data_IF_671273666006
#
_entry.id   IF_671273666006
#
_cell.length_a   1.000
_cell.length_b   1.000
_cell.length_c   1.000
_cell.angle_alpha   90.00
_cell.angle_beta   90.00
_cell.angle_gamma   90.00
#
_symmetry.space_group_name_H-M   'P 1'
#
loop_
_entity.id
_entity.type
_entity.pdbx_description
1 polymer ?
#
# COMPACT_ATOMS: atom_id res chain seq x y z
N UNK A 1 9.15 35.64 -23.15
CA UNK A 1 9.57 34.26 -23.88
C UNK A 1 7.81 33.63 -23.34
N UNK A 2 6.85 33.31 -23.74
CA UNK A 2 5.98 33.23 -22.56
C UNK A 2 4.93 32.17 -22.11
N UNK A 3 5.68 30.49 -22.58
CA UNK A 3 4.83 29.39 -22.26
C UNK A 3 5.76 28.19 -23.05
N UNK A 4 6.13 27.40 -22.24
CA UNK A 4 6.75 26.10 -22.67
C UNK A 4 6.13 25.31 -23.68
N UNK A 5 4.44 25.91 -24.22
CA UNK A 5 4.19 25.89 -25.03
C UNK A 5 4.77 26.00 -26.35
N UNK A 6 5.20 27.17 -26.44
CA UNK A 6 5.49 27.76 -27.83
C UNK A 6 7.10 27.36 -27.92
N UNK A 7 8.04 26.48 -26.90
CA UNK A 7 8.73 25.75 -26.91
C UNK A 7 8.57 24.88 -27.73
N UNK A 8 7.28 23.78 -27.45
CA UNK A 8 6.92 22.29 -27.84
C UNK A 8 6.42 22.44 -29.23
N UNK A 9 6.13 23.79 -29.95
CA UNK A 9 5.28 24.06 -31.47
C UNK A 9 6.69 24.10 -31.89
N UNK A 10 8.07 24.89 -31.67
CA UNK A 10 9.51 24.57 -31.96
C UNK A 10 9.92 23.13 -32.26
N UNK A 11 9.58 22.34 -30.89
CA UNK A 11 10.25 20.97 -31.36
C UNK A 11 9.59 20.08 -31.95
N UNK A 12 7.94 20.42 -32.17
CA UNK A 12 7.01 19.61 -32.94
C UNK A 12 7.64 19.98 -34.74
N UNK A 13 7.83 21.32 -34.90
CA UNK A 13 8.62 21.49 -35.92
C UNK A 13 9.70 20.98 -36.64
N UNK A 14 10.87 20.82 -35.73
CA UNK A 14 11.96 20.17 -35.93
C UNK A 14 11.58 18.58 -36.03
N UNK A 15 11.03 17.94 -35.41
CA UNK A 15 10.64 16.31 -35.48
C UNK A 15 9.56 16.48 -37.04
N UNK A 16 8.54 17.34 -37.30
CA UNK A 16 8.40 17.18 -38.62
C UNK A 16 9.32 17.41 -39.86
N UNK A 17 10.27 18.28 -39.28
CA UNK A 17 11.73 18.22 -40.83
C UNK A 17 12.20 16.96 -41.05
N UNK A 18 12.54 16.25 -39.69
CA UNK A 18 12.97 15.03 -39.66
C UNK A 18 12.42 13.64 -40.06
N UNK A 19 11.38 13.30 -39.81
CA UNK A 19 10.38 12.56 -40.23
C UNK A 19 9.55 12.71 -41.41
N UNK A 20 9.00 11.38 -41.75
CA UNK A 20 8.01 11.95 -43.02
C UNK A 20 6.90 11.65 -42.83
N UNK A 21 6.02 12.67 -43.60
CA UNK A 21 4.33 12.72 -43.52
C UNK A 21 3.99 12.24 -42.81
N UNK A 22 3.73 10.68 -43.22
CA UNK A 22 3.15 9.78 -42.55
C UNK A 22 3.67 9.45 -41.47
N UNK A 23 4.71 9.33 -40.62
CA UNK A 23 5.48 9.03 -39.35
C UNK A 23 4.73 10.37 -38.36
N UNK A 24 4.73 11.77 -39.14
CA UNK A 24 4.34 12.94 -38.54
C UNK A 24 3.04 12.67 -38.01
N UNK A 25 2.56 12.42 -39.11
CA UNK A 25 0.18 12.48 -38.24
C UNK A 25 0.02 11.42 -37.91
N UNK A 26 0.66 10.45 -37.77
CA UNK A 26 0.33 9.27 -37.55
C UNK A 26 0.73 9.18 -35.94
N UNK A 27 1.93 9.37 -35.38
CA UNK A 27 2.88 9.12 -34.32
C UNK A 27 3.46 10.82 -33.56
N UNK A 28 3.71 12.01 -34.18
CA UNK A 28 4.51 12.40 -33.25
C UNK A 28 3.39 13.51 -33.10
N UNK A 29 2.21 14.12 -34.32
CA UNK A 29 1.53 15.22 -34.13
C UNK A 29 0.65 15.15 -33.36
N UNK A 30 0.20 13.64 -33.08
CA UNK A 30 -0.76 13.44 -31.53
C UNK A 30 -0.45 13.87 -30.37
N UNK A 31 1.04 13.88 -30.29
CA UNK A 31 1.70 14.16 -28.90
C UNK A 31 1.16 15.65 -28.56
N UNK A 32 0.71 15.75 -26.97
CA UNK A 32 0.36 16.66 -26.60
C UNK A 32 1.22 17.30 -25.22
N UNK A 33 1.60 18.45 -25.28
CA UNK A 33 2.19 19.17 -23.93
C UNK A 33 1.43 19.14 -22.62
N UNK A 34 1.66 18.53 -21.95
CA UNK A 34 1.01 18.63 -20.38
C UNK A 34 1.31 19.32 -19.46
N UNK A 35 3.28 18.73 -19.15
CA UNK A 35 3.97 19.82 -18.39
C UNK A 35 5.25 19.80 -18.51
N UNK A 36 6.07 20.46 -18.13
CA UNK A 36 7.42 20.41 -17.77
C UNK A 36 8.27 20.38 -16.41
N UNK A 37 8.36 19.99 -15.59
CA UNK A 37 9.05 19.81 -14.63
C UNK A 37 10.26 19.33 -14.26
N UNK A 38 10.85 20.24 -13.71
CA UNK A 38 12.57 19.96 -13.12
C UNK A 38 13.14 19.68 -14.71
N UNK A 39 13.95 18.37 -14.94
CA UNK A 39 14.30 18.34 -16.21
C UNK A 39 13.41 16.93 -16.97
N UNK A 40 12.46 17.41 -16.64
CA UNK A 40 11.11 16.15 -17.54
C UNK A 40 10.31 16.49 -18.04
N UNK A 41 9.90 16.33 -19.61
CA UNK A 41 8.90 16.87 -20.32
C UNK A 41 7.80 15.90 -20.17
N UNK A 42 7.02 16.27 -19.90
CA UNK A 42 5.77 15.37 -19.79
C UNK A 42 4.88 15.44 -21.44
N UNK A 43 4.99 14.68 -21.85
CA UNK A 43 3.92 14.54 -23.17
C UNK A 43 2.68 13.45 -23.04
N UNK A 44 1.57 14.33 -23.35
CA UNK A 44 -0.08 12.91 -23.98
C UNK A 44 -0.50 12.61 -25.01
N UNK A 45 -0.20 11.30 -24.83
CA UNK A 45 -0.60 10.24 -26.14
C UNK A 45 -1.67 9.23 -25.66
N UNK A 46 -2.44 8.38 -26.44
CA UNK A 46 -2.98 7.56 -25.87
C UNK A 46 -2.69 6.58 -25.98
N UNK A 47 -3.02 5.17 -25.02
CA UNK A 47 -2.33 4.10 -24.60
C UNK A 47 -2.20 3.33 -25.41
N UNK A 48 -2.85 3.06 -26.63
CA UNK A 48 -2.45 2.25 -27.70
C UNK A 48 -1.18 3.00 -28.71
N UNK A 49 -0.64 3.82 -28.48
CA UNK A 49 0.49 4.32 -29.14
C UNK A 49 1.31 4.52 -28.64
N UNK A 50 1.49 4.50 -27.03
CA UNK A 50 2.48 4.84 -26.19
C UNK A 50 3.57 3.77 -25.78
N UNK A 51 3.32 2.56 -26.46
CA UNK A 51 3.98 1.53 -26.16
C UNK A 51 5.07 1.60 -27.60
N UNK A 52 4.63 2.18 -28.89
CA UNK A 52 5.18 2.39 -29.76
C UNK A 52 6.16 3.58 -30.16
N UNK A 53 5.45 4.69 -29.37
CA UNK A 53 6.33 5.87 -29.33
C UNK A 53 7.88 5.55 -27.98
N UNK A 54 7.30 5.16 -27.11
CA UNK A 54 8.35 5.09 -26.10
C UNK A 54 9.65 3.32 -26.89
N UNK A 55 8.82 2.98 -27.59
CA UNK A 55 9.95 2.06 -27.78
C UNK A 55 10.81 2.17 -29.58
N UNK A 56 10.38 3.37 -30.45
CA UNK A 56 10.55 3.30 -31.63
C UNK A 56 11.02 5.40 -31.79
N UNK A 57 10.23 5.94 -31.09
CA UNK A 57 10.25 7.49 -31.17
C UNK A 57 11.39 8.26 -29.67
N UNK A 58 11.38 7.43 -28.94
CA UNK A 58 11.67 8.13 -27.31
C UNK A 58 13.07 8.44 -27.84
N UNK A 59 13.88 8.03 -28.14
CA UNK A 59 15.92 8.79 -28.24
C UNK A 59 15.71 10.01 -29.76
N UNK A 60 14.56 9.94 -30.40
CA UNK A 60 14.79 11.05 -31.62
C UNK A 60 14.17 11.92 -30.63
N UNK A 61 12.88 11.91 -29.88
CA UNK A 61 11.96 13.38 -29.38
C UNK A 61 13.24 13.60 -28.42
N UNK A 62 13.92 12.75 -27.62
CA UNK A 62 14.62 12.95 -26.64
C UNK A 62 15.87 13.84 -27.11
N UNK A 63 16.55 13.56 -28.13
CA UNK A 63 17.60 14.24 -29.03
C UNK A 63 17.20 15.55 -29.62
N UNK A 64 15.69 15.27 -29.76
CA UNK A 64 15.42 16.82 -30.72
C UNK A 64 15.08 17.59 -29.59
N UNK A 65 14.48 17.61 -28.47
CA UNK A 65 14.59 18.10 -27.42
C UNK A 65 15.84 18.76 -26.52
N UNK A 66 16.59 18.03 -26.64
CA UNK A 66 17.90 18.11 -26.51
C UNK A 66 18.29 20.10 -27.25
N UNK A 67 18.21 19.26 -28.39
CA UNK A 67 18.76 20.01 -29.54
C UNK A 67 18.14 21.87 -29.64
N UNK A 68 16.77 21.86 -28.91
CA UNK A 68 15.79 22.72 -29.18
C UNK A 68 16.01 23.81 -27.55
N UNK A 69 15.90 22.91 -26.79
CA UNK A 69 16.40 23.52 -25.27
C UNK A 69 17.68 23.68 -24.79
N UNK A 70 19.18 23.03 -25.61
CA UNK A 70 20.57 22.78 -24.98
C UNK A 70 20.60 22.27 -24.09
N UNK A 71 19.48 21.24 -23.23
CA UNK A 71 20.03 20.43 -22.60
C UNK A 71 19.50 19.21 -22.00
N UNK A 72 19.95 18.31 -21.55
CA UNK A 72 19.13 16.74 -21.79
C UNK A 72 18.19 17.36 -21.08
N UNK A 73 17.00 16.58 -21.79
CA UNK A 73 15.56 16.30 -20.91
C UNK A 73 14.96 14.83 -21.19
N UNK A 74 14.65 14.00 -20.48
CA UNK A 74 13.75 12.93 -19.81
C UNK A 74 12.54 13.04 -20.79
N UNK A 75 12.04 12.38 -21.18
CA UNK A 75 10.41 12.37 -21.51
C UNK A 75 9.86 11.46 -21.45
N UNK A 76 8.65 11.87 -20.80
CA UNK A 76 7.58 10.87 -19.78
C UNK A 76 6.30 10.69 -20.85
N UNK A 77 5.90 9.94 -21.13
CA UNK A 77 4.32 10.09 -21.66
C UNK A 77 3.11 9.70 -20.70
N UNK A 78 2.19 10.20 -20.84
CA UNK A 78 0.42 9.94 -19.90
C UNK A 78 -0.56 9.66 -21.13
N UNK A 79 -1.31 8.84 -20.63
CA UNK A 79 -2.47 8.62 -21.73
C UNK A 79 -3.64 9.24 -20.61
N UNK A 80 -5.18 9.83 -21.59
CA UNK A 80 -5.96 10.69 -21.46
C UNK A 80 -6.79 9.93 -20.14
N UNK A 81 -6.17 8.05 -20.00
CA UNK A 81 -6.91 7.65 -18.79
C UNK A 81 -5.65 7.63 -17.75
N UNK A 82 -4.63 7.70 -17.50
CA UNK A 82 -3.75 8.15 -16.53
C UNK A 82 -3.90 9.82 -16.28
N UNK A 83 -4.42 10.68 -16.75
CA UNK A 83 -4.59 11.86 -16.51
C UNK A 83 -5.80 12.11 -15.63
N UNK A 84 -7.03 11.65 -16.35
CA UNK A 84 -8.34 11.14 -15.06
C UNK A 84 -7.50 10.44 -13.87
N UNK A 85 -6.59 9.44 -13.77
CA UNK A 85 -6.17 8.73 -12.62
C UNK A 85 -5.30 9.42 -11.67
N UNK A 86 -4.70 10.69 -12.23
CA UNK A 86 -3.83 11.45 -11.93
C UNK A 86 -4.34 12.33 -11.38
N UNK A 87 -5.32 13.07 -11.88
CA UNK A 87 -6.40 14.28 -11.35
C UNK A 87 -7.35 13.65 -10.32
N UNK A 88 -7.87 12.34 -10.61
CA UNK A 88 -8.37 11.51 -9.75
C UNK A 88 -6.99 10.99 -8.48
N UNK A 89 -6.20 10.62 -8.91
CA UNK A 89 -5.23 10.47 -7.84
C UNK A 89 -4.58 11.43 -7.48
N UNK A 90 -4.34 12.89 -8.03
CA UNK A 90 -3.78 13.90 -7.43
C UNK A 90 -4.98 14.90 -7.08
N UNK A 91 -6.23 14.60 -6.77
CA UNK A 91 -7.60 14.68 -5.80
C UNK A 91 -7.26 13.78 -4.83
N UNK A 92 -7.32 12.49 -5.21
CA UNK A 92 -7.20 10.91 -4.79
C UNK A 92 -6.03 11.30 -4.16
N UNK A 93 -4.33 11.40 -4.57
CA UNK A 93 -3.51 11.42 -3.56
C UNK A 93 -3.42 12.93 -2.72
N UNK A 94 -3.72 13.43 -2.50
CA UNK A 94 -4.11 14.44 -1.44
C UNK A 94 -5.35 13.83 -0.48
N UNK A 95 -6.25 12.62 -1.33
CA UNK A 95 -7.23 12.23 -0.83
C UNK A 95 -7.17 10.68 -0.95
N UNK A 96 -6.60 9.89 -1.39
CA UNK A 96 -6.21 8.25 -1.74
C UNK A 96 -5.00 7.55 -0.93
N UNK A 97 -4.35 8.21 -0.34
CA UNK A 97 -4.06 8.17 1.08
C UNK A 97 -5.21 7.84 1.97
N UNK A 98 -6.45 8.60 1.88
CA UNK A 98 -7.87 8.45 2.56
C UNK A 98 -8.92 7.74 1.86
N UNK A 99 -9.14 7.44 0.85
CA UNK A 99 -10.39 6.74 0.74
C UNK A 99 -10.70 5.75 1.02
N UNK A 100 -11.43 5.16 1.40
CA UNK A 100 -12.08 4.14 1.60
C UNK A 100 -11.81 2.86 2.50
N UNK A 101 -10.81 2.66 2.52
CA UNK A 101 -10.31 1.27 3.11
C UNK A 101 -9.88 1.39 4.77
N UNK A 102 -9.27 3.01 4.54
CA UNK A 102 -8.46 3.87 5.94
C UNK A 102 -9.70 3.69 7.32
N UNK A 103 -11.02 4.09 6.91
CA UNK A 103 -12.18 4.48 7.71
C UNK A 103 -12.62 3.65 8.79
N UNK A 104 -13.29 2.30 7.64
CA UNK A 104 -12.89 0.89 8.57
C UNK A 104 -12.17 0.82 9.73
N UNK A 105 -10.64 0.61 9.44
CA UNK A 105 -9.86 0.00 10.10
C UNK A 105 -10.10 1.26 11.36
N UNK A 106 -10.79 0.64 12.18
CA UNK A 106 -11.11 1.37 13.56
C UNK A 106 -10.61 0.58 15.00
N UNK A 107 -10.52 0.71 16.10
CA UNK A 107 -10.61 -0.63 16.99
C UNK A 107 -11.97 -1.10 17.76
N UNK A 108 -12.49 0.14 17.08
CA UNK A 108 -14.19 -0.35 17.71
C UNK A 108 -14.66 -1.53 16.22
N UNK A 109 -14.04 -1.59 15.37
CA UNK A 109 -14.65 -2.15 14.42
C UNK A 109 -13.37 -3.94 14.17
N UNK A 110 -12.62 -3.74 15.39
CA UNK A 110 -11.71 -4.84 15.80
C UNK A 110 -12.75 -6.04 16.29
N UNK A 111 -12.72 -7.21 15.93
CA UNK A 111 -13.36 -7.97 16.17
C UNK A 111 -12.34 -8.59 17.61
N UNK A 112 -12.61 -8.43 18.90
CA UNK A 112 -11.72 -8.83 20.11
C UNK A 112 -12.42 -10.37 20.49
N UNK A 113 -10.80 -11.24 20.39
CA UNK A 113 -11.15 -12.64 20.87
C UNK A 113 -10.06 -12.72 21.64
N UNK A 114 -9.65 -14.18 22.76
CA UNK A 114 -8.89 -14.62 23.47
C UNK A 114 -7.41 -14.68 22.27
N UNK A 115 -7.51 -14.63 21.08
CA UNK A 115 -6.31 -15.25 20.31
C UNK A 115 -5.50 -13.37 19.88
N UNK A 116 -6.14 -12.30 20.21
CA UNK A 116 -6.15 -10.89 19.58
C UNK A 116 -5.99 -10.10 20.58
N UNK A 117 -6.87 -10.36 22.01
CA UNK A 117 -6.90 -9.53 23.19
C UNK A 117 -5.57 -8.54 23.25
N UNK A 118 -4.35 -9.41 23.67
CA UNK A 118 -3.13 -8.64 23.69
C UNK A 118 -2.67 -7.54 23.04
N UNK A 119 -2.75 -8.16 21.85
CA UNK A 119 -1.85 -7.27 20.73
C UNK A 119 -3.01 -6.04 20.86
N UNK A 120 -4.65 -6.09 21.21
CA UNK A 120 -5.32 -5.13 20.48
C UNK A 120 -5.18 -4.03 21.96
N UNK A 121 -5.11 -4.75 23.01
CA UNK A 121 -4.71 -4.01 24.15
C UNK A 121 -3.37 -2.97 24.40
N UNK A 122 -2.61 -4.00 23.73
CA UNK A 122 -1.10 -3.20 23.48
C UNK A 122 -1.04 -1.81 22.43
N UNK A 123 -1.98 -2.06 21.55
CA UNK A 123 -2.13 -1.30 20.36
C UNK A 123 -2.64 0.10 20.92
N UNK A 124 -3.89 -0.51 21.77
CA UNK A 124 -4.96 0.79 22.12
C UNK A 124 -4.12 1.68 23.17
N UNK A 125 -3.43 0.89 23.92
CA UNK A 125 -2.54 1.97 25.02
C UNK A 125 -1.41 2.42 24.26
N UNK A 126 -1.21 2.31 22.71
CA UNK A 126 0.17 2.80 22.45
C UNK A 126 -0.55 4.41 21.40
N UNK A 127 -1.53 3.71 20.82
CA UNK A 127 -2.80 4.85 20.67
C UNK A 127 -2.99 5.89 21.32
N UNK A 128 -3.16 5.41 22.90
CA UNK A 128 -3.23 6.57 23.71
C UNK A 128 -2.21 7.55 24.49
N UNK A 129 -1.48 7.21 24.11
CA UNK A 129 0.04 7.20 24.69
C UNK A 129 1.38 7.25 23.98
N UNK A 130 1.13 8.13 22.54
CA UNK A 130 2.37 7.44 21.81
C UNK A 130 3.61 7.83 22.74
N UNK A 131 5.11 6.73 22.48
CA UNK A 131 6.31 7.33 22.68
C UNK A 131 6.78 6.98 24.14
N UNK A 132 5.46 6.60 25.11
CA UNK A 132 5.21 6.33 26.75
C UNK A 132 5.49 5.02 27.16
N UNK A 133 4.24 4.14 26.15
CA UNK A 133 4.48 3.07 27.17
C UNK A 133 4.90 1.84 26.18
N UNK A 134 4.65 1.48 24.57
CA UNK A 134 5.66 0.28 24.46
C UNK A 134 6.48 0.90 23.07
N UNK A 135 7.21 0.98 23.02
CA UNK A 135 8.18 1.63 21.97
C UNK A 135 9.58 0.98 22.10
N UNK A 136 9.57 -0.06 21.21
CA UNK A 136 8.63 -0.06 19.49
C UNK A 136 7.32 -0.70 20.19
N UNK A 137 6.44 -0.98 19.62
CA UNK A 137 5.15 -2.00 19.52
C UNK A 137 5.17 -3.02 18.00
N UNK A 138 5.69 -3.90 18.40
CA UNK A 138 5.88 -5.09 17.70
C UNK A 138 4.92 -6.11 17.19
N UNK A 139 4.05 -6.00 16.58
CA UNK A 139 3.19 -7.39 15.89
C UNK A 139 3.21 -8.21 15.36
N UNK A 140 3.38 -9.16 15.37
CA UNK A 140 3.04 -10.47 14.91
C UNK A 140 2.25 -11.35 14.43
N UNK A 141 2.23 -12.45 13.37
CA UNK A 141 1.29 -13.11 13.43
C UNK A 141 1.36 -13.57 12.05
N UNK A 142 0.48 -14.61 11.27
CA UNK A 142 0.46 -15.08 10.15
C UNK A 142 -0.66 -14.03 9.09
N UNK A 143 -0.37 -14.00 7.99
CA UNK A 143 -0.83 -13.55 7.22
C UNK A 143 -2.66 -13.15 7.03
N UNK A 144 -3.36 -12.34 7.15
CA UNK A 144 -4.81 -12.56 7.32
C UNK A 144 -5.33 -12.08 8.72
N UNK A 145 -4.64 -11.75 9.96
CA UNK A 145 -5.18 -12.04 11.29
C UNK A 145 -5.62 -10.63 11.97
N UNK A 146 -4.72 -9.47 10.79
CA UNK A 146 -5.83 -8.36 11.59
C UNK A 146 -4.30 -7.49 12.15
N UNK A 147 -3.12 -8.07 11.68
CA UNK A 147 -2.12 -6.79 11.96
C UNK A 147 -2.38 -5.40 11.29
N UNK A 148 -2.44 -5.43 9.75
CA UNK A 148 -2.86 -4.17 9.23
C UNK A 148 -4.45 -3.20 9.97
N UNK A 149 -5.02 -3.66 10.50
CA UNK A 149 -6.10 -3.63 10.90
C UNK A 149 -5.56 -2.70 12.52
N UNK A 150 -4.56 -3.29 12.63
CA UNK A 150 -4.45 -2.77 14.31
C UNK A 150 -3.46 -1.45 14.06
N UNK A 151 -2.48 -1.90 13.47
CA UNK A 151 -1.84 -0.10 12.70
C UNK A 151 -2.30 0.75 12.27
N UNK A 152 -3.70 0.49 10.95
CA UNK A 152 -4.33 1.59 10.76
C UNK A 152 -5.51 1.91 12.16
N UNK A 153 -5.89 0.82 13.09
CA UNK A 153 -6.43 1.74 14.00
C UNK A 153 -5.54 2.54 15.14
N UNK A 154 -4.37 2.61 15.34
CA UNK A 154 -3.56 3.35 15.91
C UNK A 154 -3.49 4.57 15.20
N UNK A 155 -3.24 4.66 13.92
CA UNK A 155 -3.17 5.43 12.80
C UNK A 155 -4.23 6.41 13.19
N UNK A 156 -5.34 5.94 12.99
CA UNK A 156 -6.89 7.08 12.94
C UNK A 156 -7.02 7.34 14.13
N UNK A 157 -6.64 6.84 15.14
CA UNK A 157 -6.84 6.93 16.35
C UNK A 157 -5.97 8.02 16.88
N UNK A 158 -4.83 7.83 16.74
CA UNK A 158 -3.38 9.06 16.78
C UNK A 158 -4.46 10.42 15.79
N UNK A 159 -4.43 10.17 14.52
CA UNK A 159 -4.72 11.44 13.63
C UNK A 159 -5.93 12.00 14.73
N UNK A 160 -6.69 11.64 14.87
CA UNK A 160 -8.60 11.95 15.56
C UNK A 160 -8.02 12.87 16.85
N UNK A 161 -7.18 12.37 17.80
CA UNK A 161 -6.95 12.63 18.93
C UNK A 161 -5.93 14.56 18.87
N UNK A 162 -4.99 14.10 17.77
CA UNK A 162 -3.95 15.10 17.24
C UNK A 162 -3.64 15.43 15.73
N UNK A 163 -4.99 15.83 15.25
CA UNK A 163 -4.62 16.58 13.58
C UNK A 163 -3.64 16.68 12.93
N UNK A 164 -2.71 17.52 13.52
CA UNK A 164 -1.26 18.19 13.28
C UNK A 164 -0.26 16.64 13.72
N UNK A 165 -0.61 15.78 14.14
CA UNK A 165 0.90 14.87 14.33
C UNK A 165 0.83 14.33 12.94
N UNK A 166 2.63 14.27 12.73
CA UNK A 166 3.05 14.02 11.34
C UNK A 166 3.12 12.39 11.56
N UNK A 167 1.85 11.84 11.45
CA UNK A 167 1.84 9.98 11.22
C UNK A 167 2.49 9.51 9.58
N UNK A 168 3.33 8.63 9.86
CA UNK A 168 4.05 7.98 8.58
C UNK A 168 3.40 6.62 8.44
N UNK A 169 2.37 6.14 7.82
CA UNK A 169 2.18 4.87 7.42
C UNK A 169 2.92 4.00 6.13
N UNK A 170 3.73 3.28 6.45
CA UNK A 170 4.70 2.66 5.25
C UNK A 170 4.90 0.94 5.35
N UNK A 171 5.05 0.32 4.33
CA UNK A 171 5.19 -1.51 4.54
C UNK A 171 6.90 -1.23 4.47
N UNK A 172 7.63 -2.45 4.52
CA UNK A 172 8.62 -2.69 4.52
C UNK A 172 9.49 -2.42 2.78
N UNK A 173 8.42 -3.12 1.86
CA UNK A 173 7.94 -2.86 0.76
C UNK A 173 8.66 -1.55 0.39
N UNK A 174 7.60 -0.59 0.31
CA UNK A 174 7.39 0.56 0.03
C UNK A 174 9.15 1.49 0.80
N UNK A 175 9.55 1.69 2.01
CA UNK A 175 10.04 1.68 2.35
C UNK A 175 11.64 1.93 1.82
N UNK A 176 11.56 0.45 1.41
CA UNK A 176 12.84 0.38 0.44
C UNK A 176 13.14 0.72 -0.51
N UNK A 177 11.75 0.47 -1.41
CA UNK A 177 11.90 1.09 -2.66
C UNK A 177 11.92 2.38 -2.86
N UNK A 178 11.58 3.14 -1.98
CA UNK A 178 12.03 5.05 -1.50
C UNK A 178 13.51 5.11 -1.40
N UNK A 179 13.90 4.53 -0.37
CA UNK A 179 15.13 4.25 -0.15
C UNK A 179 16.24 4.29 -1.42
N UNK A 180 15.99 3.31 -2.30
CA UNK A 180 16.76 3.34 -3.36
C UNK A 180 16.61 4.16 -4.42
N UNK A 181 14.98 4.81 -4.75
CA UNK A 181 15.01 6.03 -5.78
C UNK A 181 15.44 7.15 -5.03
N UNK A 182 15.63 7.62 -4.00
CA UNK A 182 16.30 8.56 -3.10
C UNK A 182 17.97 8.55 -3.21
N UNK A 183 18.37 7.46 -3.18
CA UNK A 183 19.73 7.12 -3.41
C UNK A 183 20.20 7.27 -4.74
N UNK A 184 19.51 7.05 -5.44
CA UNK A 184 19.51 7.05 -6.92
C UNK A 184 18.90 8.50 -7.86
N UNK A 185 18.96 9.64 -6.89
CA UNK A 185 18.69 10.76 -7.14
C UNK A 185 19.75 11.55 -6.15
N UNK A 186 20.64 10.56 -5.51
CA UNK A 186 21.28 11.76 -4.81
C UNK A 186 20.63 12.45 -3.87
N UNK A 187 19.32 12.54 -3.62
CA UNK A 187 19.01 13.23 -2.60
C UNK A 187 18.33 12.12 -0.91
N UNK A 188 19.61 11.85 -0.49
CA UNK A 188 18.87 10.93 0.89
C UNK A 188 18.91 11.81 1.71
N UNK A 189 18.80 13.32 1.65
CA UNK A 189 18.44 13.97 2.88
C UNK A 189 17.29 14.27 2.61
N UNK A 190 16.58 14.45 2.36
CA UNK A 190 14.88 14.71 2.04
C UNK A 190 14.36 13.18 2.55
N UNK A 191 14.94 11.86 1.97
CA UNK A 191 14.41 10.44 2.70
C UNK A 191 14.85 10.89 4.37
N UNK A 192 15.88 11.09 5.09
CA UNK A 192 15.74 11.28 6.25
C UNK A 192 14.93 12.36 7.03
N UNK A 193 14.60 13.78 6.22
CA UNK A 193 13.82 14.29 6.61
C UNK A 193 12.71 13.67 7.17
N UNK A 194 11.80 13.04 5.64
CA UNK A 194 10.94 12.68 5.67
C UNK A 194 10.28 11.62 6.83
N UNK A 195 11.44 10.68 6.95
CA UNK A 195 11.14 9.73 8.15
C UNK A 195 11.53 9.85 8.99
N UNK A 196 12.56 10.48 9.28
CA UNK A 196 12.99 10.82 11.01
C UNK A 196 11.89 12.37 11.54
N UNK A 197 11.51 12.42 10.76
CA UNK A 197 10.22 13.80 11.05
C UNK A 197 9.00 13.21 12.13
N UNK A 198 8.87 11.81 11.60
CA UNK A 198 7.43 11.60 12.21
C UNK A 198 7.44 11.22 13.78
N UNK A 199 6.36 11.53 14.05
CA UNK A 199 5.89 11.71 15.46
C UNK A 199 5.66 10.43 15.85
N UNK A 200 4.83 9.69 14.89
CA UNK A 200 4.34 8.39 14.81
C UNK A 200 4.93 7.43 13.37
N UNK A 201 5.82 6.90 13.07
CA UNK A 201 6.13 5.82 12.34
C UNK A 201 5.48 4.39 12.32
N UNK A 202 4.44 3.60 11.43
CA UNK A 202 3.81 2.45 11.09
C UNK A 202 4.62 1.83 10.09
N UNK A 203 5.24 0.41 10.19
CA UNK A 203 5.95 -0.17 9.02
C UNK A 203 5.18 -0.97 9.15
N UNK A 204 4.72 -1.72 8.51
CA UNK A 204 3.60 -3.01 7.82
C UNK A 204 4.94 -3.78 7.15
N UNK A 205 4.32 -4.96 7.44
CA UNK A 205 5.46 -6.03 6.67
C UNK A 205 6.72 -6.14 6.93
N UNK A 206 7.16 -6.07 7.98
CA UNK A 206 8.89 -5.15 8.20
C UNK A 206 9.81 -6.31 7.74
N UNK A 207 9.19 -7.61 7.26
CA UNK A 207 10.10 -8.78 7.12
C UNK A 207 10.26 -8.11 5.47
N UNK A 208 10.43 -7.68 4.92
CA UNK A 208 10.42 -7.50 3.53
C UNK A 208 11.89 -6.82 3.52
N UNK A 209 12.57 -6.02 4.55
CA UNK A 209 13.60 -5.64 4.59
C UNK A 209 14.53 -6.13 5.08
N UNK A 210 14.98 -7.76 5.49
CA UNK A 210 15.35 -8.46 6.57
C UNK A 210 16.74 -9.52 5.76
N UNK A 211 16.35 -9.02 3.84
CA UNK A 211 17.15 -9.35 2.72
C UNK A 211 18.03 -8.25 2.38
N UNK A 212 18.08 -7.32 2.55
CA UNK A 212 18.52 -5.91 2.22
C UNK A 212 19.30 -5.26 2.66
N UNK A 213 20.43 -5.25 3.36
CA UNK A 213 21.63 -4.48 3.54
C UNK A 213 21.64 -3.33 4.10
N UNK A 214 21.88 -2.64 3.24
CA UNK A 214 21.55 -1.40 3.11
C UNK A 214 20.30 -0.63 3.37
N UNK A 215 19.01 -1.46 3.46
CA UNK A 215 17.93 -0.70 4.09
C UNK A 215 17.88 -1.28 5.19
N UNK A 216 18.47 -2.08 6.25
CA UNK A 216 18.90 -2.72 7.42
C UNK A 216 19.40 -1.40 8.07
N UNK A 217 20.20 -1.13 7.45
CA UNK A 217 21.65 -0.16 7.97
C UNK A 217 20.72 1.51 8.21
N UNK A 218 19.92 1.66 6.97
CA UNK A 218 19.10 3.19 6.96
C UNK A 218 17.95 2.87 8.15
N UNK A 219 17.04 1.74 7.90
CA UNK A 219 15.91 1.90 8.92
C UNK A 219 16.75 1.84 10.59
N UNK A 220 17.87 1.36 10.39
CA UNK A 220 18.33 1.17 11.89
C UNK A 220 18.72 2.57 12.49
N UNK A 221 19.25 3.50 11.76
CA UNK A 221 19.25 4.78 11.81
C UNK A 221 18.50 5.73 11.94
N UNK A 222 17.40 5.88 11.19
CA UNK A 222 15.97 5.86 11.36
C UNK A 222 15.18 5.71 12.15
N UNK A 223 15.22 4.25 13.02
CA UNK A 223 14.78 4.25 14.31
C UNK A 223 15.37 4.63 15.84
N UNK A 224 16.61 4.43 15.40
CA UNK A 224 17.36 5.21 16.98
C UNK A 224 16.80 6.44 16.68
N UNK A 225 17.14 7.24 15.53
CA UNK A 225 16.57 8.38 15.35
C UNK A 225 15.22 8.86 16.69
N UNK A 226 14.23 8.65 16.14
CA UNK A 226 12.84 8.09 16.34
C UNK A 226 12.67 8.16 17.79
N UNK A 227 13.04 7.02 18.22
CA UNK A 227 13.77 6.47 19.92
C UNK A 227 14.31 7.42 20.65
N UNK A 228 15.21 8.19 20.55
CA UNK A 228 16.04 9.16 21.10
C UNK A 228 15.56 10.49 20.84
N UNK A 229 14.52 10.79 19.98
CA UNK A 229 13.60 11.90 19.68
C UNK A 229 12.48 11.53 20.16
N UNK A 230 11.94 10.41 20.97
CA UNK A 230 10.75 10.09 22.03
C UNK A 230 9.89 9.83 21.53
N UNK A 231 9.67 9.62 19.98
CA UNK A 231 8.91 9.33 18.84
C UNK A 231 8.58 7.73 18.68
N UNK A 232 6.67 7.76 18.74
CA UNK A 232 6.66 6.55 18.58
C UNK A 232 6.54 5.36 17.67
N UNK A 233 7.15 4.23 17.23
CA UNK A 233 7.78 3.15 16.05
C UNK A 233 6.41 1.78 16.83
N UNK A 234 5.56 1.66 15.52
CA UNK A 234 5.16 0.39 15.53
C UNK A 234 5.42 -0.32 14.44
N UNK A 235 5.58 -1.75 14.39
CA UNK A 235 5.68 -2.54 13.32
C UNK A 235 5.28 -3.59 13.41
N UNK A 236 5.05 -4.42 12.41
CA UNK A 236 3.93 -5.28 11.94
C UNK A 236 5.21 -6.25 11.09
N UNK A 237 4.84 -7.81 11.57
CA UNK A 237 5.43 -8.58 10.32
C UNK A 237 4.49 -10.19 10.51
N UNK A 238 4.95 -10.81 9.93
CA UNK A 238 4.29 -12.58 9.26
C UNK A 238 5.30 -13.09 10.95
N UNK A 239 6.52 -13.47 10.99
CA UNK A 239 6.57 -13.80 11.84
C UNK A 239 7.72 -12.87 13.20
N UNK A 240 8.22 -13.43 14.39
CA UNK A 240 8.60 -12.88 15.12
C UNK A 240 10.30 -12.62 14.84
N UNK A 241 10.45 -11.37 15.44
CA UNK A 241 12.53 -11.19 15.45
C UNK A 241 13.46 -11.94 14.98
N UNK A 242 12.71 -13.13 16.19
CA UNK A 242 13.73 -13.72 16.11
C UNK A 242 13.46 -15.54 15.41
N UNK A 243 13.26 -15.51 14.32
CA UNK A 243 12.81 -15.86 13.26
C UNK A 243 13.13 -15.40 11.96
N UNK A 244 13.29 -14.33 11.99
CA UNK A 244 14.09 -13.56 10.87
C UNK A 244 15.45 -13.52 10.30
N UNK A 245 15.81 -14.72 10.07
CA UNK A 245 17.75 -15.42 10.16
C UNK A 245 18.79 -14.13 9.12
N UNK A 246 18.05 -13.22 8.27
CA UNK A 246 18.55 -12.43 7.68
C UNK A 246 18.59 -11.27 8.46
N UNK A 247 18.02 -10.64 9.35
CA UNK A 247 17.81 -9.52 10.09
C UNK A 247 19.22 -9.37 10.89
N UNK A 248 19.78 -8.75 10.19
CA UNK A 248 21.10 -7.97 11.54
C UNK A 248 20.39 -8.02 12.92
N UNK A 249 21.93 -8.24 13.75
CA UNK A 249 21.24 -8.83 15.24
C UNK A 249 21.02 -7.18 15.79
N UNK A 250 21.90 -6.06 15.26
CA UNK A 250 21.49 -5.05 16.02
C UNK A 250 20.37 -4.67 15.63
N UNK A 251 19.50 -4.55 14.70
CA UNK A 251 17.93 -4.25 14.25
C UNK A 251 16.90 -5.11 14.98
N UNK A 252 17.70 -6.64 15.13
CA UNK A 252 16.95 -7.34 15.56
C UNK A 252 16.58 -7.33 16.80
N UNK A 253 17.76 -6.95 17.71
CA UNK A 253 17.82 -6.19 19.11
C UNK A 253 16.89 -4.92 19.59
N UNK A 254 17.17 -3.98 18.67
CA UNK A 254 15.90 -3.17 18.19
C UNK A 254 14.74 -3.51 18.86
N UNK A 255 13.97 -4.41 17.46
CA UNK A 255 12.83 -4.93 17.60
C UNK A 255 12.42 -5.21 18.94
N UNK A 256 13.41 -6.10 19.31
CA UNK A 256 13.07 -6.85 20.63
C UNK A 256 13.09 -5.90 21.58
N UNK A 257 13.48 -4.69 21.92
CA UNK A 257 13.72 -3.59 23.02
C UNK A 257 12.30 -3.09 23.69
N UNK A 258 11.29 -3.39 22.88
CA UNK A 258 10.00 -3.10 23.32
C UNK A 258 8.74 -4.05 23.58
N UNK A 259 8.20 -4.34 23.14
CA UNK A 259 7.05 -4.72 23.38
C UNK A 259 6.52 -5.73 22.27
N UNK A 260 6.46 -7.24 21.97
CA UNK A 260 6.05 -7.93 21.19
C UNK A 260 5.14 -8.75 21.79
N UNK A 261 4.04 -8.26 20.15
CA UNK A 261 2.46 -9.25 19.94
C UNK A 261 2.20 -9.76 19.39
N UNK A 262 1.69 -11.15 19.87
CA UNK A 262 1.57 -11.57 19.02
C UNK A 262 -0.35 -11.91 18.84
N UNK A 263 -0.29 -12.19 17.45
CA UNK A 263 -1.97 -12.27 16.81
C UNK A 263 -1.98 -14.08 16.69
N UNK A 264 -2.84 -15.14 17.15
CA UNK A 264 -2.86 -16.28 16.94
C UNK A 264 -4.31 -16.31 16.02
N UNK A 265 -4.68 -17.39 15.49
CA UNK A 265 -5.99 -17.56 14.75
C UNK A 265 -7.26 -17.72 15.28
N UNK A 266 -8.18 -17.51 14.93
CA UNK A 266 -9.17 -17.05 15.83
C UNK A 266 -10.00 -18.24 16.47
N UNK A 267 -10.61 -18.04 17.49
CA UNK A 267 -11.56 -19.29 17.67
C UNK A 267 -12.61 -19.38 16.89
N UNK A 268 -13.53 -20.34 17.30
CA UNK A 268 -15.10 -20.46 15.91
C UNK A 268 -15.72 -19.25 16.40
N UNK A 269 -16.25 -18.77 17.71
CA UNK A 269 -16.81 -17.71 18.24
C UNK A 269 -16.50 -16.56 17.80
N UNK A 270 -15.17 -16.11 17.65
CA UNK A 270 -14.58 -15.19 17.11
C UNK A 270 -14.69 -15.10 15.75
N UNK A 271 -14.47 -15.92 14.69
CA UNK A 271 -14.54 -16.01 13.58
C UNK A 271 -16.03 -15.88 13.00
N UNK A 272 -17.45 -16.35 14.27
CA UNK A 272 -18.36 -16.38 13.64
C UNK A 272 -18.96 -14.74 13.67
N UNK A 273 -18.63 -14.18 15.25
CA UNK A 273 -18.37 -12.86 15.08
C UNK A 273 -17.93 -11.62 14.08
N UNK A 274 -16.98 -12.34 13.70
CA UNK A 274 -16.22 -11.57 12.47
C UNK A 274 -16.98 -11.57 11.14
N UNK A 275 -17.33 -12.72 10.47
CA UNK A 275 -18.45 -13.22 9.86
C UNK A 275 -19.51 -11.94 9.97
N UNK A 276 -20.76 -12.37 11.13
CA UNK A 276 -21.09 -11.40 11.26
C UNK A 276 -21.46 -10.18 11.01
N UNK A 277 -20.28 -9.60 11.86
CA UNK A 277 -19.94 -7.89 11.57
C UNK A 277 -19.89 -7.66 10.08
N UNK A 278 -19.20 -8.87 9.38
CA UNK A 278 -18.79 -8.29 7.70
C UNK A 278 -20.25 -8.40 7.33
N UNK A 279 -20.93 -9.16 7.48
CA UNK A 279 -22.04 -9.06 7.00
C UNK A 279 -23.20 -8.02 7.06
N UNK A 280 -23.07 -7.14 8.13
CA UNK A 280 -24.01 -6.17 8.88
C UNK A 280 -23.05 -5.07 7.94
N UNK A 281 -21.94 -5.11 7.85
CA UNK A 281 -21.03 -3.94 6.71
C UNK A 281 -21.33 -4.35 5.49
N UNK A 282 -21.91 -5.42 4.74
CA UNK A 282 -22.32 -5.45 3.58
C UNK A 282 -23.83 -5.49 3.25
N UNK A 283 -24.58 -4.87 4.60
CA UNK A 283 -25.79 -5.20 4.37
C UNK A 283 -26.20 -6.21 3.65
N UNK A 284 -25.76 -7.37 3.97
CA UNK A 284 -26.59 -8.73 4.16
C UNK A 284 -26.74 -9.83 5.35
N UNK A 285 -27.94 -10.29 5.10
CA UNK A 285 -28.98 -11.29 6.52
C UNK A 285 -27.89 -12.67 5.81
N UNK A 286 -27.25 -12.93 6.74
CA UNK A 286 -26.44 -14.49 6.87
C UNK A 286 -27.08 -15.49 7.63
N UNK A 287 -28.13 -16.50 8.01
CA UNK A 287 -28.11 -17.37 8.63
C UNK A 287 -27.34 -18.12 9.39
N UNK A 288 -27.65 -18.17 10.61
CA UNK A 288 -26.63 -18.73 11.60
C UNK A 288 -25.83 -19.71 11.46
N UNK A 289 -26.79 -20.87 10.14
CA UNK A 289 -26.41 -22.03 9.41
C UNK A 289 -25.19 -21.64 8.43
N UNK A 290 -25.87 -20.83 7.91
CA UNK A 290 -24.60 -19.91 6.94
C UNK A 290 -23.12 -19.53 7.92
N UNK A 291 -23.42 -19.17 8.72
CA UNK A 291 -22.28 -17.98 9.74
C UNK A 291 -21.54 -19.63 9.88
N UNK A 292 -22.01 -20.05 10.50
CA UNK A 292 -21.79 -21.44 11.07
C UNK A 292 -20.67 -22.22 10.34
N UNK A 293 -21.38 -22.57 9.47
CA UNK A 293 -20.39 -23.46 7.97
C UNK A 293 -19.27 -22.79 7.38
N UNK A 294 -19.42 -21.20 7.43
CA UNK A 294 -17.96 -20.55 6.63
C UNK A 294 -17.05 -20.70 7.71
N UNK A 295 -17.58 -20.50 9.04
CA UNK A 295 -16.62 -20.47 10.50
C UNK A 295 -16.16 -21.97 10.93
N UNK A 296 -16.60 -22.94 10.26
CA UNK A 296 -15.96 -24.29 10.90
C UNK A 296 -14.93 -24.29 9.40
N UNK A 297 -15.39 -24.17 8.12
CA UNK A 297 -14.48 -24.40 7.27
C UNK A 297 -13.26 -23.39 6.84
N UNK A 298 -13.24 -22.22 7.29
CA UNK A 298 -12.10 -21.31 7.28
C UNK A 298 -11.61 -20.69 8.53
N UNK A 299 -10.52 -21.61 8.86
CA UNK A 299 -9.90 -21.22 10.14
C UNK A 299 -8.69 -20.80 10.36
N UNK A 300 -8.17 -20.13 9.44
CA UNK A 300 -6.47 -19.88 9.71
C UNK A 300 -6.46 -18.56 8.90
N UNK A 301 -7.70 -17.53 8.12
CA UNK A 301 -6.96 -16.67 7.65
C UNK A 301 -8.42 -15.75 7.63
N UNK A 302 -8.42 -14.53 8.29
CA UNK A 302 -9.88 -13.70 8.50
C UNK A 302 -10.04 -12.64 6.81
N UNK A 303 -8.89 -12.52 6.75
CA UNK A 303 -9.28 -12.79 4.31
C UNK A 303 -10.24 -12.89 3.74
N UNK A 304 -9.89 -14.53 3.68
CA UNK A 304 -10.57 -15.29 3.09
C UNK A 304 -12.52 -15.73 4.12
N UNK A 305 -12.49 -15.34 5.25
CA UNK A 305 -13.47 -15.03 5.70
C UNK A 305 -14.59 -14.23 5.14
N UNK A 306 -13.91 -12.61 4.74
CA UNK A 306 -14.31 -11.75 3.97
C UNK A 306 -14.50 -11.98 3.09
N UNK A 307 -13.66 -12.38 2.23
CA UNK A 307 -13.49 -12.43 0.95
C UNK A 307 -14.79 -13.82 0.29
N UNK A 308 -15.25 -14.32 1.48
CA UNK A 308 -16.37 -15.92 1.28
C UNK A 308 -17.54 -14.58 1.01
N UNK A 309 -17.82 -13.78 2.51
CA UNK A 309 -19.34 -12.79 2.40
C UNK A 309 -19.12 -11.94 1.47
N UNK A 310 -18.11 -11.58 1.00
CA UNK A 310 -18.16 -10.89 -0.12
C UNK A 310 -18.67 -11.53 -1.38
N UNK A 311 -18.43 -12.55 -2.03
CA UNK A 311 -18.58 -13.82 -2.73
C UNK A 311 -20.27 -13.87 -2.28
N UNK A 312 -20.19 -14.41 -1.22
CA UNK A 312 -21.83 -14.43 -1.18
C UNK A 312 -23.26 -12.96 -1.35
N UNK A 313 -22.49 -12.40 -1.29
CA UNK A 313 -23.25 -10.72 -1.28
C UNK A 313 -23.43 -10.71 -2.80
N UNK A 314 -22.55 -11.01 -3.84
CA UNK A 314 -22.33 -10.87 -5.12
C UNK A 314 -23.21 -11.86 -5.52
N UNK A 315 -23.83 -12.86 -5.26
CA UNK A 315 -24.37 -13.77 -5.20
C UNK A 315 -25.62 -14.14 -5.23
N UNK A 316 -26.42 -13.00 -4.16
CA UNK A 316 -27.14 -12.58 -4.10
C UNK A 316 -27.66 -11.35 -4.71
N UNK A 317 -26.54 -10.66 -5.08
CA UNK A 317 -26.62 -9.46 -6.09
C UNK A 317 -27.31 -9.64 -7.44
N UNK A 318 -26.87 -10.75 -7.80
CA UNK A 318 -26.67 -11.92 -9.20
C UNK A 318 -28.02 -12.25 -9.16
N UNK A 319 -28.31 -13.31 -8.40
CA UNK A 319 -29.07 -14.38 -8.66
C UNK A 319 -30.77 -13.76 -7.95
N UNK A 320 -30.49 -12.54 -7.21
CA UNK A 320 -31.58 -12.40 -6.57
C UNK A 320 -32.54 -12.95 -5.26
N UNK A 321 -31.40 -14.28 -5.28
CA UNK A 321 -32.68 -15.06 -3.78
C UNK A 321 -31.57 -15.00 -2.44
N UNK A 322 -31.94 -14.98 -1.31
CA UNK A 322 -31.46 -15.18 0.22
C UNK A 322 -30.33 -15.81 -0.24
N UNK A 323 -29.30 -15.29 0.55
CA UNK A 323 -28.00 -16.57 0.90
C UNK A 323 -28.43 -17.88 1.36
N UNK A 324 -28.07 -19.05 1.40
CA UNK A 324 -27.90 -20.06 1.41
C UNK A 324 -26.51 -21.02 2.04
N UNK A 325 -26.90 -22.15 2.32
CA UNK A 325 -26.25 -23.06 2.63
C UNK A 325 -24.96 -23.66 1.12
N UNK A 326 -25.58 -23.19 0.11
CA UNK A 326 -25.25 -23.67 -1.28
C UNK A 326 -24.83 -22.53 -1.77
N UNK A 327 -24.72 -21.78 -1.74
CA UNK A 327 -23.71 -20.68 -1.70
C UNK A 327 -22.82 -20.31 -0.96
N UNK A 328 -22.75 -20.91 0.22
CA UNK A 328 -21.41 -20.34 0.90
C UNK A 328 -21.07 -21.41 0.73
N UNK A 329 -20.85 -23.01 0.16
CA UNK A 329 -20.48 -23.94 -0.30
C UNK A 329 -19.36 -23.48 -1.51
N UNK A 330 -20.52 -23.10 -2.45
CA UNK A 330 -19.69 -22.05 -3.83
C UNK A 330 -18.86 -21.45 -3.75
N UNK A 331 -19.36 -20.64 -2.43
CA UNK A 331 -18.32 -19.26 -2.29
C UNK A 331 -16.92 -19.94 -1.80
N UNK A 332 -16.59 -20.96 -1.43
CA UNK A 332 -15.48 -21.34 -0.63
C UNK A 332 -14.68 -22.61 -1.38
N UNK A 333 -15.66 -23.13 -2.08
CA UNK A 333 -15.33 -24.32 -3.06
C UNK A 333 -13.56 -24.12 -3.23
N UNK A 334 -12.90 -23.60 -3.75
CA UNK A 334 -11.36 -23.37 -4.17
C UNK A 334 -10.83 -23.03 -2.78
N UNK A 335 -11.49 -22.16 -1.41
CA UNK A 335 -10.52 -22.51 -0.40
C UNK A 335 -10.11 -24.26 0.30
N UNK A 336 -11.30 -24.38 0.06
CA UNK A 336 -11.25 -26.20 0.60
C UNK A 336 -10.56 -27.09 -0.89
N UNK A 337 -10.75 -26.76 -2.00
CA UNK A 337 -9.93 -27.72 -2.49
C UNK A 337 -8.48 -27.42 -2.56
N UNK A 338 -7.90 -25.78 -2.07
CA UNK A 338 -6.50 -25.98 -1.96
C UNK A 338 -5.82 -26.27 -0.50
N UNK A 339 -6.68 -26.85 0.51
CA UNK A 339 -6.01 -27.52 1.69
C UNK A 339 -6.36 -29.11 1.43
N UNK A 340 -6.66 -29.65 0.45
CA UNK A 340 -6.43 -31.06 -0.25
C UNK A 340 -5.18 -31.42 -0.21
N UNK A 341 -4.06 -32.36 0.28
CA UNK A 341 -2.83 -32.78 -0.47
C UNK A 341 -2.96 -33.44 -1.69
N UNK A 342 -2.39 -32.89 -2.73
CA UNK A 342 -1.99 -33.48 -3.79
C UNK A 342 -2.54 -34.80 -3.86
N UNK A 343 -3.44 -35.79 -4.91
CA UNK A 343 -2.91 -37.14 -4.50
C UNK A 343 -1.47 -37.47 -5.32
N UNK A 344 -0.63 -38.24 -4.45
CA UNK A 344 0.14 -38.49 -5.02
C UNK A 344 0.88 -39.59 -6.23
#
# INVERSE_FOLDING_TARGET
MDSFADVWALIKEDLKNQSTEVVYKIWLEPLEFIEFKEDTLILGISEFKKQIIVSKFKGVIEQTCEKVLGFKVNVCYRSPAEEQQETEKNEASSKSSRAGADYDYTFDNFIIGPSNRFAHAAALNVAHSPGKAYNPLFIYGHSGLGKTHLLCAIMNYVKEQNPNANIIYTSGEHFTNELVYYIGNHNTHAFHEKYRSADLLLVDDIQFISKKEATQEEFFHTFNALIDAGKQIVLSSDRPPKEMMTLEERVRSRFESGLIADIQPPNLETRMAIIKCKSDDLDIELSDEVITYLAENIKKNIRQLEGAVKKIKAYQDVEGTKPNIANAKRAISDIINDNQPLPV
#
